data_IF_366186332783
#
_entry.id   IF_366186332783
#
_cell.length_a   1.000
_cell.length_b   1.000
_cell.length_c   1.000
_cell.angle_alpha   90.00
_cell.angle_beta   90.00
_cell.angle_gamma   90.00
#
_symmetry.space_group_name_H-M   'P 1'
#
loop_
_entity.id
_entity.type
_entity.pdbx_description
1 polymer ?
#
# COMPACT_ATOMS: atom_id res chain seq x y z
N UNK A 1 -18.47 25.35 6.24
CA UNK A 1 -17.52 26.04 5.28
C UNK A 1 -16.48 26.87 5.68
N UNK A 2 -15.21 26.91 5.91
CA UNK A 2 -14.53 28.17 6.81
C UNK A 2 -13.00 28.07 6.43
N UNK A 3 -12.87 28.94 5.36
CA UNK A 3 -11.82 29.41 4.43
C UNK A 3 -10.66 30.44 5.58
N UNK A 4 -9.63 29.93 6.06
CA UNK A 4 -9.27 30.61 6.79
C UNK A 4 -8.09 31.18 5.60
N UNK A 5 -7.77 32.43 5.27
CA UNK A 5 -6.86 33.28 4.60
C UNK A 5 -5.55 33.66 5.33
N UNK A 6 -4.33 33.66 5.08
CA UNK A 6 -3.75 34.57 5.50
C UNK A 6 -3.49 35.53 4.68
N UNK A 7 -2.28 36.59 4.89
CA UNK A 7 -2.34 38.55 4.43
C UNK A 7 -1.19 37.73 2.93
N UNK A 8 -0.49 36.80 2.50
CA UNK A 8 0.47 35.65 1.56
C UNK A 8 0.11 35.45 0.57
N UNK A 9 -1.35 35.02 0.30
CA UNK A 9 -1.85 34.52 -1.27
C UNK A 9 -1.64 32.70 -1.21
N UNK A 10 -0.88 32.27 -0.19
CA UNK A 10 -1.11 30.54 -0.35
C UNK A 10 -2.23 30.39 0.40
N UNK A 11 -2.36 29.52 -1.11
CA UNK A 11 -4.09 29.08 -1.18
C UNK A 11 -3.67 27.32 0.04
N UNK A 12 -3.60 26.79 0.85
CA UNK A 12 -3.76 25.64 1.14
C UNK A 12 -4.82 24.89 0.86
N UNK A 13 -4.92 24.64 0.00
CA UNK A 13 -5.70 23.39 -0.74
C UNK A 13 -5.13 21.99 0.46
N UNK A 14 -6.17 21.76 0.53
CA UNK A 14 -6.28 20.39 1.57
C UNK A 14 -6.16 19.34 0.83
N UNK A 15 -5.94 18.76 -0.60
CA UNK A 15 -5.70 18.14 -1.37
C UNK A 15 -4.85 16.98 -0.66
N UNK A 16 -5.34 15.98 -0.39
CA UNK A 16 -4.36 15.36 0.23
C UNK A 16 -4.38 13.89 -0.78
N UNK A 17 -3.15 14.25 -1.60
CA UNK A 17 -2.55 13.22 -2.75
C UNK A 17 -2.31 12.12 -2.47
N UNK A 18 -3.55 10.88 -2.60
CA UNK A 18 -2.68 9.56 -2.02
C UNK A 18 -2.22 9.06 -3.15
N UNK A 19 -0.90 8.17 -3.38
CA UNK A 19 -0.90 7.50 -4.92
C UNK A 19 -0.65 6.16 -4.41
N UNK A 20 -1.37 5.63 -5.51
CA UNK A 20 -1.10 4.17 -5.76
C UNK A 20 0.04 3.42 -6.21
N UNK A 21 0.27 2.21 -4.73
CA UNK A 21 1.39 2.12 -5.46
C UNK A 21 1.44 0.51 -5.44
N UNK A 22 2.27 -0.22 -6.63
CA UNK A 22 1.62 -1.82 -6.96
C UNK A 22 2.85 -2.34 -5.28
N UNK A 23 2.37 -3.12 -4.66
CA UNK A 23 3.33 -4.21 -3.55
C UNK A 23 2.63 -5.65 -4.09
N UNK A 24 4.09 -6.22 -3.62
CA UNK A 24 4.01 -7.45 -2.90
C UNK A 24 3.89 -8.13 -1.24
N UNK A 25 2.85 -8.58 -1.05
CA UNK A 25 3.08 -8.54 0.41
C UNK A 25 3.11 -10.06 0.59
N UNK A 26 3.66 -10.55 1.05
CA UNK A 26 3.92 -11.77 1.80
C UNK A 26 3.03 -11.78 3.16
N UNK A 27 2.62 -13.16 3.12
CA UNK A 27 1.84 -13.65 4.31
C UNK A 27 2.76 -15.03 4.73
N UNK A 28 2.19 -15.67 5.77
CA UNK A 28 3.16 -17.06 5.85
C UNK A 28 2.75 -18.00 4.94
N UNK A 29 1.51 -18.07 4.51
CA UNK A 29 1.33 -19.10 3.12
C UNK A 29 0.57 -18.33 2.10
N UNK A 30 0.73 -17.14 1.97
CA UNK A 30 0.19 -16.91 0.75
C UNK A 30 1.00 -15.63 0.39
N UNK A 31 1.28 -15.39 -1.11
CA UNK A 31 1.42 -14.51 -1.83
C UNK A 31 0.41 -12.99 -2.17
N UNK A 32 0.79 -11.91 -1.81
CA UNK A 32 -0.55 -11.35 -2.12
C UNK A 32 0.11 -10.35 -2.91
N UNK A 33 -0.76 -9.96 -4.15
CA UNK A 33 0.13 -8.78 -5.30
C UNK A 33 -1.03 -7.94 -5.36
N UNK A 34 -1.04 -6.40 -5.30
CA UNK A 34 -2.34 -5.59 -5.16
C UNK A 34 -1.64 -3.80 -5.42
N UNK A 35 -2.59 -3.37 -5.40
CA UNK A 35 -2.61 -1.62 -5.30
C UNK A 35 -3.23 -1.25 -3.72
N UNK A 36 -1.75 -0.87 -3.07
CA UNK A 36 -2.19 0.18 -2.09
C UNK A 36 -1.69 1.81 -2.70
N UNK A 37 -2.83 2.14 -1.54
CA UNK A 37 -3.24 3.60 -1.59
C UNK A 37 -2.44 4.18 -0.25
N UNK A 38 -1.29 4.87 -0.50
CA UNK A 38 -0.64 6.14 1.03
C UNK A 38 -0.10 6.87 0.62
N UNK A 39 -0.48 7.92 1.70
CA UNK A 39 0.55 9.06 1.58
C UNK A 39 1.70 9.13 1.48
N UNK A 40 1.94 10.25 0.40
CA UNK A 40 3.81 10.26 0.12
C UNK A 40 4.36 11.11 1.15
N UNK A 41 4.12 11.84 1.99
CA UNK A 41 4.96 12.20 2.97
C UNK A 41 4.93 11.18 4.29
N UNK A 42 4.32 10.37 4.36
CA UNK A 42 4.27 9.17 5.27
C UNK A 42 4.82 8.10 4.63
N UNK A 43 6.06 7.60 5.75
CA UNK A 43 6.77 6.29 4.84
C UNK A 43 5.75 5.35 5.22
N UNK A 44 5.97 4.18 4.56
CA UNK A 44 4.51 3.02 4.00
C UNK A 44 4.74 2.20 5.36
N UNK A 45 5.91 2.41 6.63
CA UNK A 45 5.71 2.08 7.64
C UNK A 45 4.91 2.87 9.03
N UNK A 46 4.86 3.77 8.11
CA UNK A 46 3.88 4.84 9.51
C UNK A 46 2.45 4.32 9.08
N UNK A 47 1.93 4.37 7.52
CA UNK A 47 0.70 3.36 7.56
C UNK A 47 0.91 2.18 8.18
N UNK A 48 1.36 1.60 8.12
CA UNK A 48 1.36 0.43 8.54
C UNK A 48 1.34 0.08 10.37
N UNK A 49 1.93 0.86 10.71
CA UNK A 49 1.55 1.41 12.46
C UNK A 49 0.56 2.18 12.77
N UNK A 50 -0.15 2.60 12.20
CA UNK A 50 -1.34 3.47 12.35
C UNK A 50 -2.26 2.18 12.98
N UNK A 51 -3.18 2.68 13.16
CA UNK A 51 -4.13 1.77 14.67
C UNK A 51 -5.22 0.82 13.90
N UNK A 52 -5.06 0.83 12.80
CA UNK A 52 -6.19 -0.24 11.45
C UNK A 52 -5.05 -1.03 11.32
N UNK A 53 -5.16 -2.38 12.30
CA UNK A 53 -4.63 -3.61 12.08
C UNK A 53 -4.76 -3.89 10.12
N UNK A 54 -5.68 -3.60 9.65
CA UNK A 54 -5.84 -4.07 8.40
C UNK A 54 -5.61 -3.25 7.45
N UNK A 55 -5.28 -3.41 6.33
CA UNK A 55 -4.12 -3.12 5.20
C UNK A 55 -5.20 -3.37 3.84
N UNK A 56 -5.60 -2.34 3.30
CA UNK A 56 -6.23 -2.08 1.85
C UNK A 56 -5.71 -2.41 0.94
N UNK A 57 -6.11 -3.07 0.03
CA UNK A 57 -5.10 -3.42 -1.06
C UNK A 57 -6.83 -3.60 -1.94
N UNK A 58 -6.03 -3.09 -3.44
CA UNK A 58 -7.34 -3.14 -4.43
C UNK A 58 -6.90 -3.79 -5.05
N UNK A 59 -7.58 -4.78 -6.53
CA UNK A 59 -6.63 -5.30 -7.71
C UNK A 59 -6.05 -6.39 -6.47
N UNK A 60 -6.68 -6.71 -5.86
CA UNK A 60 -5.86 -8.10 -5.06
C UNK A 60 -5.76 -9.43 -5.64
N UNK A 61 -4.70 -9.84 -6.01
CA UNK A 61 -3.84 -11.16 -6.33
C UNK A 61 -3.90 -12.16 -5.45
N UNK A 62 -4.09 -13.41 -5.13
CA UNK A 62 -3.76 -14.43 -3.52
C UNK A 62 -2.82 -15.81 -4.30
N UNK A 63 -1.44 -15.91 -4.10
CA UNK A 63 -0.95 -16.75 -4.93
C UNK A 63 -0.83 -17.83 -3.69
N UNK A 64 -0.47 -18.99 -3.88
CA UNK A 64 -0.26 -20.19 -3.10
C UNK A 64 1.49 -20.21 -3.40
N UNK A 65 2.40 -20.67 -2.07
CA UNK A 65 3.50 -20.91 -2.00
C UNK A 65 4.55 -21.19 -3.79
N UNK A 66 2.84 -21.93 -4.69
CA UNK A 66 4.01 -22.62 -5.34
C UNK A 66 3.61 -21.60 -6.92
N UNK A 67 3.41 -19.98 -6.36
CA UNK A 67 3.02 -19.15 -7.18
C UNK A 67 2.01 -19.46 -8.34
N UNK A 68 0.90 -20.03 -7.77
CA UNK A 68 -0.29 -20.70 -8.42
C UNK A 68 -1.42 -19.48 -7.48
N UNK A 69 -2.19 -19.07 -8.76
CA UNK A 69 -2.90 -17.79 -8.33
C UNK A 69 -4.61 -18.68 -7.84
N UNK A 70 -4.70 -18.62 -6.94
CA UNK A 70 -5.94 -19.13 -5.67
C UNK A 70 -7.27 -18.53 -5.91
N UNK A 71 -6.51 -16.84 -5.97
CA UNK A 71 -7.98 -16.21 -5.52
C UNK A 71 -7.77 -14.48 -6.32
N UNK A 72 -8.59 -14.07 -7.14
CA UNK A 72 -9.09 -12.49 -7.83
C UNK A 72 -9.73 -11.78 -6.59
N UNK A 73 -10.03 -10.32 -5.78
CA UNK A 73 -10.89 -9.42 -5.62
C UNK A 73 -10.24 -8.27 -6.05
N UNK A 74 -11.42 -7.43 -6.39
CA UNK A 74 -11.13 -5.81 -6.76
C UNK A 74 -10.39 -4.85 -5.59
N UNK A 75 -11.11 -5.89 -4.32
CA UNK A 75 -10.80 -5.01 -2.63
C UNK A 75 -10.18 -6.22 -2.36
N UNK A 76 -9.38 -6.24 -1.43
CA UNK A 76 -8.97 -7.47 0.05
C UNK A 76 -8.46 -6.15 1.18
N UNK A 77 -9.06 -6.48 2.58
CA UNK A 77 -8.12 -5.83 3.56
C UNK A 77 -7.19 -7.09 4.17
N UNK A 78 -6.12 -6.92 4.19
CA UNK A 78 -4.81 -7.91 4.79
C UNK A 78 -4.45 -7.51 6.62
N UNK A 79 -4.87 -8.54 7.11
CA UNK A 79 -4.63 -8.43 8.67
C UNK A 79 -2.98 -7.76 8.73
N UNK A 80 -2.71 -6.49 9.15
CA UNK A 80 -0.72 -6.09 9.24
C UNK A 80 -0.25 -7.11 10.29
N UNK A 81 -0.86 -7.61 11.21
CA UNK A 81 -0.27 -8.50 11.96
C UNK A 81 0.49 -10.12 11.30
N UNK A 82 -0.31 -10.14 9.95
CA UNK A 82 -0.30 -11.68 9.27
C UNK A 82 1.04 -11.27 8.14
N UNK A 83 1.26 -10.33 8.34
CA UNK A 83 2.31 -9.32 6.96
C UNK A 83 3.92 -9.74 7.59
N UNK A 84 3.91 -11.04 7.04
CA UNK A 84 5.70 -11.06 7.18
C UNK A 84 6.62 -9.72 6.61
N UNK A 85 6.37 -9.42 5.59
CA UNK A 85 7.02 -8.16 4.68
C UNK A 85 6.06 -7.53 3.76
N UNK A 86 6.36 -6.48 2.89
CA UNK A 86 5.59 -5.69 1.69
C UNK A 86 6.88 -4.88 1.35
N UNK A 87 6.79 -5.01 0.42
CA UNK A 87 7.66 -4.60 -0.80
C UNK A 87 7.02 -4.02 -2.35
N UNK A 88 7.04 -2.46 -2.41
CA UNK A 88 6.22 -1.45 -3.01
C UNK A 88 7.31 -2.15 -4.91
N UNK A 89 6.28 -2.47 -5.99
CA UNK A 89 7.01 -2.94 -6.84
C UNK A 89 8.45 -1.98 -7.50
N UNK A 90 8.09 -0.75 -7.34
CA UNK A 90 8.81 0.28 -7.83
C UNK A 90 10.46 0.28 -6.97
N UNK A 91 10.79 -0.04 -5.77
CA UNK A 91 11.53 -0.49 -4.51
C UNK A 91 12.26 -1.88 -5.76
N UNK A 92 11.83 -2.78 -6.14
CA UNK A 92 12.19 -4.15 -6.77
C UNK A 92 13.33 -3.52 -7.33
N UNK A 93 14.77 -3.84 -6.75
CA UNK A 93 15.95 -4.00 -7.60
C UNK A 93 15.93 -5.72 -8.19
N UNK A 94 15.88 -5.81 -9.06
CA UNK A 94 16.72 -6.91 -9.69
C UNK A 94 18.03 -6.71 -9.92
N UNK A 95 18.87 -7.36 -8.85
CA UNK A 95 20.35 -7.34 -9.01
C UNK A 95 20.30 -8.70 -10.32
N UNK A 96 20.66 -8.14 -11.27
CA UNK A 96 20.54 -9.72 -12.34
C UNK A 96 21.95 -10.45 -12.20
N UNK A 97 22.08 -11.19 -11.65
CA UNK A 97 23.40 -12.56 -11.19
C UNK A 97 23.57 -13.00 -12.56
N UNK A 98 24.64 -12.25 -13.31
CA UNK A 98 25.50 -12.97 -14.57
C UNK A 98 26.00 -14.30 -14.52
#
# INVERSE_FOLDING_TARGET
>A
MVTQYDEKGKIFTSIITKKPAEVIIYTLLHKITGVVHYRPDNRLIDELNSTNHFLAVTNGKVYDQNNNLLYHSDFITINTSQIIWVIPFDELKQDQVE
#
